data_IF_916652198084
#
_entry.id   IF_916652198084
#
_cell.length_a   1.000
_cell.length_b   1.000
_cell.length_c   1.000
_cell.angle_alpha   90.00
_cell.angle_beta   90.00
_cell.angle_gamma   90.00
#
_symmetry.space_group_name_H-M   'P 1'
#
loop_
_entity.id
_entity.type
_entity.pdbx_description
1 polymer ?
#
# COMPACT_ATOMS: atom_id res chain seq x y z
N UNK A 1 30.52 47.70 38.04
CA UNK A 1 29.01 47.83 37.36
C UNK A 1 28.11 47.28 37.67
N UNK A 2 26.80 48.04 38.14
CA UNK A 2 25.55 47.74 38.47
C UNK A 2 25.09 46.29 38.93
N UNK A 3 24.74 46.52 40.30
CA UNK A 3 23.26 45.96 40.42
C UNK A 3 22.71 44.92 40.25
N UNK A 4 21.90 44.49 40.95
CA UNK A 4 20.40 44.52 40.56
C UNK A 4 19.97 42.96 41.78
N UNK A 5 19.36 43.75 42.73
CA UNK A 5 18.67 42.47 43.42
C UNK A 5 16.82 43.20 43.11
N UNK A 6 16.40 42.49 42.69
CA UNK A 6 14.33 42.61 43.23
C UNK A 6 13.94 41.74 42.52
N UNK A 7 13.33 40.93 43.78
CA UNK A 7 11.82 40.77 44.04
C UNK A 7 10.35 41.13 42.81
N UNK A 8 10.23 39.92 42.76
CA UNK A 8 8.88 39.50 42.41
C UNK A 8 7.44 39.35 43.20
N UNK A 9 6.91 40.21 43.46
CA UNK A 9 5.77 40.76 44.22
C UNK A 9 4.59 40.86 43.18
N UNK A 10 3.41 40.78 43.94
CA UNK A 10 2.11 40.59 43.42
C UNK A 10 1.64 40.58 41.63
N UNK A 11 0.90 39.90 41.52
CA UNK A 11 -0.81 39.74 41.25
C UNK A 11 -1.24 41.24 40.40
N UNK A 12 -1.97 41.11 39.29
CA UNK A 12 -2.83 42.57 39.18
C UNK A 12 -3.13 42.19 37.60
N UNK A 13 -4.34 41.36 37.16
CA UNK A 13 -5.81 41.03 37.28
C UNK A 13 -6.32 42.44 35.93
N UNK A 14 -7.08 41.89 34.80
CA UNK A 14 -7.28 41.95 33.84
C UNK A 14 -7.43 42.97 32.51
N UNK A 15 -7.92 42.68 31.76
CA UNK A 15 -8.73 43.41 30.72
C UNK A 15 -9.18 42.25 29.78
N UNK A 16 -10.01 42.21 29.45
CA UNK A 16 -11.29 41.73 28.19
C UNK A 16 -11.31 43.12 26.84
N UNK A 17 -10.62 42.49 25.68
CA UNK A 17 -11.24 43.65 24.73
C UNK A 17 -12.10 42.45 23.63
N UNK A 18 -13.57 42.69 23.16
CA UNK A 18 -14.35 41.81 22.18
C UNK A 18 -14.68 42.66 21.15
N UNK A 19 -14.49 41.80 19.69
CA UNK A 19 -15.08 42.52 18.59
C UNK A 19 -15.02 40.74 17.76
N UNK A 20 -16.49 40.69 17.17
CA UNK A 20 -17.73 41.36 17.14
C UNK A 20 -17.27 41.57 15.65
N UNK A 21 -17.30 40.25 14.34
CA UNK A 21 -18.24 39.95 13.14
C UNK A 21 -18.11 40.83 11.87
N UNK A 22 -18.66 40.30 10.72
CA UNK A 22 -19.39 39.69 10.22
C UNK A 22 -19.28 38.72 9.15
N UNK A 23 -20.20 37.80 8.67
CA UNK A 23 -20.91 37.80 7.48
C UNK A 23 -19.85 36.34 6.70
N UNK A 24 -20.87 35.22 6.33
CA UNK A 24 -22.07 35.00 5.94
C UNK A 24 -21.96 34.18 4.89
N UNK A 25 -23.13 33.05 5.66
CA UNK A 25 -23.82 32.38 4.30
C UNK A 25 -24.73 30.53 4.47
N UNK A 26 -25.87 30.46 5.10
CA UNK A 26 -25.87 29.08 5.70
C UNK A 26 -25.91 28.81 3.88
N UNK A 27 -25.86 27.28 3.64
CA UNK A 27 -26.15 26.28 3.20
C UNK A 27 -26.84 25.19 4.20
N UNK A 28 -27.85 24.65 3.76
CA UNK A 28 -28.91 23.61 4.23
C UNK A 28 -28.26 22.37 3.17
N UNK A 29 -27.18 21.52 3.60
CA UNK A 29 -27.18 20.27 3.09
C UNK A 29 -28.11 19.36 3.70
N UNK A 30 -28.86 18.52 2.64
CA UNK A 30 -29.61 17.36 2.42
C UNK A 30 -28.86 16.26 3.21
N UNK A 31 -29.45 16.00 4.10
CA UNK A 31 -29.44 14.33 4.50
C UNK A 31 -29.61 13.39 3.62
N UNK A 32 -28.55 12.90 2.70
CA UNK A 32 -28.92 11.59 1.90
C UNK A 32 -27.84 10.38 3.07
N UNK A 33 -28.66 9.31 3.71
CA UNK A 33 -28.02 7.79 4.17
C UNK A 33 -27.16 7.51 2.71
N UNK A 34 -25.86 7.96 2.55
CA UNK A 34 -25.02 7.05 2.36
C UNK A 34 -24.25 6.26 2.62
N UNK A 35 -24.47 4.98 2.75
CA UNK A 35 -23.70 3.61 3.69
C UNK A 35 -22.13 3.76 3.23
N UNK A 36 -21.60 4.43 4.26
CA UNK A 36 -20.54 4.86 4.57
C UNK A 36 -19.72 3.70 4.60
N UNK A 37 -18.83 3.15 3.56
CA UNK A 37 -17.88 1.94 3.64
C UNK A 37 -16.65 2.49 4.13
N UNK A 38 -16.24 2.73 5.26
CA UNK A 38 -15.12 3.06 5.66
C UNK A 38 -13.84 2.50 5.30
N UNK A 39 -13.16 2.83 3.77
CA UNK A 39 -12.07 2.51 3.73
C UNK A 39 -11.22 2.92 4.39
N UNK A 40 -10.22 2.12 4.98
CA UNK A 40 -9.04 1.95 5.93
C UNK A 40 -7.96 3.18 5.36
N UNK A 41 -7.85 4.33 6.21
CA UNK A 41 -7.04 5.48 5.50
C UNK A 41 -5.49 4.95 5.89
N UNK A 42 -5.17 3.74 6.59
CA UNK A 42 -4.47 3.77 6.95
C UNK A 42 -3.60 1.79 5.88
N UNK A 43 -2.95 1.88 5.28
CA UNK A 43 -2.64 0.84 4.32
C UNK A 43 -2.00 -0.36 5.30
N UNK A 44 -1.42 0.24 6.59
CA UNK A 44 -0.93 -1.11 7.98
C UNK A 44 -2.34 -1.65 8.02
N UNK A 45 -3.36 -1.32 8.10
CA UNK A 45 -4.67 -2.05 8.72
C UNK A 45 -5.06 -3.10 7.74
N UNK A 46 -4.35 -3.14 6.25
CA UNK A 46 -4.80 -4.19 5.48
C UNK A 46 -3.97 -5.05 5.20
N UNK A 47 -2.65 -5.12 6.25
CA UNK A 47 -1.46 -6.21 6.25
C UNK A 47 -1.60 -7.33 7.57
N UNK A 48 -1.34 -8.37 7.30
CA UNK A 48 -1.28 -9.31 8.41
C UNK A 48 0.09 -10.12 8.30
N UNK A 49 0.92 -9.65 9.31
CA UNK A 49 1.80 -11.01 9.16
C UNK A 49 1.95 -11.60 10.77
N UNK A 50 2.03 -13.18 10.11
CA UNK A 50 1.90 -13.91 11.28
C UNK A 50 2.68 -15.27 10.78
N UNK A 51 3.81 -15.55 11.72
CA UNK A 51 4.68 -16.82 11.84
C UNK A 51 5.66 -16.51 10.38
N UNK A 52 5.63 -15.79 9.76
CA UNK A 52 6.49 -15.12 8.34
C UNK A 52 5.38 -15.12 7.55
N UNK A 53 4.34 -15.74 7.19
CA UNK A 53 3.46 -15.48 6.59
C UNK A 53 3.28 -14.17 6.32
N UNK A 54 2.83 -13.52 4.91
CA UNK A 54 2.65 -12.10 4.76
C UNK A 54 1.60 -12.37 3.99
N UNK A 55 0.22 -11.44 4.24
CA UNK A 55 -0.98 -11.01 3.38
C UNK A 55 -0.82 -9.74 3.09
N UNK A 56 -1.48 -9.05 2.19
CA UNK A 56 -1.91 -8.04 2.01
C UNK A 56 -3.25 -8.00 1.18
N UNK A 57 -4.30 -7.59 1.94
CA UNK A 57 -5.51 -7.06 1.19
C UNK A 57 -6.21 -5.88 0.32
N UNK A 58 -6.90 -5.74 -0.77
CA UNK A 58 -7.74 -4.65 -0.78
C UNK A 58 -8.11 -4.11 0.32
N UNK A 59 -8.62 -2.53 0.03
CA UNK A 59 -9.15 -2.01 0.60
C UNK A 59 -10.91 -2.36 1.23
N UNK A 60 -11.22 -2.36 2.35
CA UNK A 60 -12.40 -3.20 3.08
C UNK A 60 -12.29 -4.40 3.29
N UNK A 61 -10.88 -5.25 2.96
CA UNK A 61 -10.51 -6.43 3.08
C UNK A 61 -11.22 -7.58 2.31
N UNK A 62 -11.88 -7.18 1.25
CA UNK A 62 -12.72 -8.12 0.43
C UNK A 62 -11.84 -9.21 0.20
N UNK A 63 -10.50 -9.15 -0.48
CA UNK A 63 -10.00 -10.32 -1.38
C UNK A 63 -8.53 -9.60 -1.26
N UNK A 64 -7.74 -11.25 -0.78
CA UNK A 64 -5.80 -11.06 -0.97
C UNK A 64 -5.58 -9.98 -2.21
N UNK A 65 -4.68 -9.61 -1.73
CA UNK A 65 -4.08 -8.52 -2.87
C UNK A 65 -2.54 -9.34 -3.09
N UNK A 66 -2.11 -9.32 -2.02
CA UNK A 66 -0.57 -10.32 -2.26
C UNK A 66 -0.10 -10.86 -1.13
N UNK A 67 0.06 -12.40 -1.32
CA UNK A 67 0.05 -13.52 -0.50
C UNK A 67 1.64 -13.81 -0.35
N UNK A 68 2.97 -14.17 0.18
CA UNK A 68 3.48 -15.18 0.40
C UNK A 68 4.51 -14.83 1.78
N UNK A 69 5.88 -15.67 1.64
CA UNK A 69 6.55 -15.45 3.20
C UNK A 69 7.82 -14.03 2.94
N UNK A 70 7.83 -13.93 4.54
CA UNK A 70 9.43 -13.17 4.63
C UNK A 70 10.15 -13.78 5.44
N UNK A 71 11.29 -13.62 4.41
CA UNK A 71 12.53 -14.30 5.87
C UNK A 71 12.63 -13.21 7.02
N UNK A 72 13.50 -13.57 7.68
CA UNK A 72 14.28 -13.49 9.11
C UNK A 72 14.36 -11.88 9.46
N UNK A 73 14.89 -11.08 8.04
CA UNK A 73 15.25 -10.15 7.66
C UNK A 73 13.72 -9.04 7.14
N UNK A 74 12.72 -9.60 7.06
CA UNK A 74 11.33 -9.22 6.23
C UNK A 74 11.53 -8.61 4.98
N UNK A 75 12.17 -9.57 4.58
CA UNK A 75 12.06 -9.89 2.74
C UNK A 75 11.75 -10.30 2.35
N UNK A 76 10.99 -10.66 0.95
CA UNK A 76 10.57 -11.39 0.13
C UNK A 76 11.06 -12.34 0.08
N UNK A 77 10.69 -14.14 0.77
CA UNK A 77 11.47 -14.89 -0.25
C UNK A 77 10.19 -16.18 -0.07
N UNK A 78 10.86 -17.41 -1.30
CA UNK A 78 9.89 -17.99 -1.96
C UNK A 78 9.31 -17.85 -2.74
N UNK A 79 7.64 -18.64 -2.68
CA UNK A 79 6.66 -18.07 -3.43
C UNK A 79 5.78 -17.01 -3.26
N UNK A 80 5.64 -15.85 -3.91
CA UNK A 80 4.64 -14.25 -3.87
C UNK A 80 3.45 -14.68 -5.11
N UNK A 81 2.52 -14.55 -4.66
CA UNK A 81 1.27 -14.65 -5.32
C UNK A 81 0.53 -13.02 -5.30
N UNK A 82 0.11 -12.71 -6.64
CA UNK A 82 -0.73 -11.24 -6.39
C UNK A 82 -2.01 -11.85 -6.96
N UNK A 83 -3.28 -11.36 -6.56
CA UNK A 83 -4.50 -11.82 -6.91
C UNK A 83 -5.18 -10.26 -7.28
N UNK A 84 -5.76 -10.67 -8.38
CA UNK A 84 -7.09 -8.99 -9.17
C UNK A 84 -7.58 -9.28 -7.61
N UNK A 85 -9.22 -8.32 -8.12
CA UNK A 85 -9.87 -7.72 -7.18
C UNK A 85 -11.08 -9.08 -7.29
N UNK A 86 -11.05 -9.98 -8.09
CA UNK A 86 -11.96 -11.00 -7.83
C UNK A 86 -11.53 -12.25 -7.55
N UNK A 87 -9.94 -11.88 -7.14
CA UNK A 87 -9.70 -13.38 -6.51
C UNK A 87 -8.89 -14.14 -7.40
N UNK A 88 -8.56 -14.22 -9.17
CA UNK A 88 -8.00 -14.33 -9.41
C UNK A 88 -6.37 -14.28 -9.50
N UNK A 89 -5.82 -15.84 -9.39
CA UNK A 89 -4.26 -15.41 -9.34
C UNK A 89 -3.52 -14.80 -10.77
N UNK A 90 -3.31 -13.48 -10.56
CA UNK A 90 -2.73 -12.75 -11.82
C UNK A 90 -1.06 -13.00 -11.76
N UNK A 91 -0.31 -13.05 -10.89
CA UNK A 91 1.05 -13.20 -11.04
C UNK A 91 1.74 -14.50 -9.80
N UNK A 92 2.60 -15.46 -10.32
CA UNK A 92 3.51 -15.91 -9.00
C UNK A 92 4.99 -15.66 -9.64
N UNK A 93 5.19 -15.32 -8.65
CA UNK A 93 6.75 -15.13 -8.92
C UNK A 93 7.53 -15.82 -7.40
N UNK A 94 8.95 -16.25 -8.00
CA UNK A 94 10.18 -16.81 -7.03
C UNK A 94 11.02 -15.39 -5.99
N UNK A 95 11.00 -15.66 -4.94
CA UNK A 95 11.91 -14.73 -4.63
C UNK A 95 12.94 -15.53 -3.71
N UNK A 96 14.42 -14.58 -3.32
CA UNK A 96 15.02 -15.19 -2.64
C UNK A 96 15.64 -13.47 -2.07
N UNK A 97 15.68 -13.41 -0.75
CA UNK A 97 16.29 -12.45 -0.10
C UNK A 97 15.53 -11.18 -0.62
N UNK A 98 14.56 -10.99 -0.96
CA UNK A 98 14.11 -9.92 -1.07
C UNK A 98 13.74 -9.56 -2.64
N UNK A 99 14.60 -10.52 -3.12
CA UNK A 99 15.14 -10.04 -5.18
C UNK A 99 14.38 -11.21 -5.86
N UNK A 100 13.47 -11.03 -7.24
CA UNK A 100 13.23 -12.08 -7.62
C UNK A 100 14.20 -12.77 -8.10
N UNK A 101 13.98 -14.52 -7.96
CA UNK A 101 14.99 -15.62 -7.98
C UNK A 101 13.73 -16.63 -8.48
N UNK A 102 14.51 -17.27 -9.80
CA UNK A 102 13.66 -18.70 -10.13
C UNK A 102 12.55 -18.05 -10.97
N UNK A 103 11.75 -18.60 -11.06
CA UNK A 103 10.60 -18.64 -12.19
C UNK A 103 9.33 -17.71 -11.97
N UNK A 104 8.64 -17.02 -13.17
CA UNK A 104 8.03 -15.92 -13.27
C UNK A 104 6.50 -16.52 -14.18
N UNK A 105 5.49 -16.16 -13.05
CA UNK A 105 4.16 -16.34 -14.22
C UNK A 105 3.34 -14.93 -14.21
N UNK A 106 3.09 -13.99 -15.21
CA UNK A 106 2.31 -13.24 -14.51
C UNK A 106 1.16 -13.08 -15.82
N UNK A 107 -0.20 -12.91 -15.63
CA UNK A 107 -1.27 -12.44 -16.18
C UNK A 107 -1.73 -11.66 -16.72
N UNK A 108 -2.74 -10.96 -17.72
CA UNK A 108 -3.58 -10.10 -17.77
C UNK A 108 -4.91 -10.55 -17.14
N UNK A 109 -5.53 -9.17 -16.83
CA UNK A 109 -6.93 -9.79 -15.50
C UNK A 109 -8.06 -10.24 -16.40
N UNK A 110 -7.72 -10.49 -17.89
CA UNK A 110 -8.75 -11.93 -18.54
C UNK A 110 -8.38 -13.21 -18.20
N UNK A 111 -7.00 -13.42 -17.67
CA UNK A 111 -6.46 -14.78 -17.22
C UNK A 111 -5.18 -15.21 -18.42
N UNK A 112 -5.52 -14.47 -19.22
CA UNK A 112 -4.41 -14.97 -20.16
C UNK A 112 -2.97 -14.61 -19.78
N UNK A 113 -2.18 -15.45 -20.25
CA UNK A 113 -0.83 -15.14 -20.36
C UNK A 113 -0.24 -13.87 -20.65
N UNK A 114 0.62 -12.92 -19.94
CA UNK A 114 0.88 -12.05 -20.13
C UNK A 114 2.70 -12.42 -20.47
N UNK A 115 3.65 -12.99 -19.44
CA UNK A 115 4.69 -13.46 -19.54
C UNK A 115 5.18 -14.38 -18.84
N UNK A 116 5.98 -15.23 -18.96
CA UNK A 116 6.63 -16.43 -18.27
C UNK A 116 8.04 -16.15 -18.64
N UNK A 117 8.85 -16.44 -17.70
CA UNK A 117 10.69 -16.20 -17.34
C UNK A 117 10.86 -16.75 -16.22
N UNK A 118 12.65 -16.73 -16.44
CA UNK A 118 13.21 -16.58 -14.83
C UNK A 118 13.99 -15.32 -14.93
N UNK A 119 14.15 -15.32 -13.38
CA UNK A 119 14.89 -14.14 -12.89
C UNK A 119 16.21 -14.61 -12.68
N UNK A 120 17.43 -14.38 -12.24
CA UNK A 120 18.66 -14.22 -11.17
C UNK A 120 18.45 -12.87 -10.77
N UNK A 121 18.11 -12.89 -9.19
CA UNK A 121 18.69 -11.81 -8.07
C UNK A 121 18.13 -10.66 -9.24
N UNK A 122 16.59 -9.89 -9.99
CA UNK A 122 16.16 -9.59 -10.25
C UNK A 122 16.68 -9.19 -12.02
N UNK A 123 17.66 -9.98 -12.14
CA UNK A 123 18.01 -9.92 -13.81
C UNK A 123 16.87 -10.65 -14.71
N UNK A 124 16.25 -10.88 -15.67
CA UNK A 124 16.16 -11.37 -17.03
C UNK A 124 17.30 -13.03 -17.18
N UNK A 125 17.22 -13.78 -17.47
CA UNK A 125 17.87 -15.04 -17.52
C UNK A 125 16.73 -16.18 -18.32
N UNK A 126 17.96 -16.63 -19.67
CA UNK A 126 17.43 -17.29 -20.53
C UNK A 126 16.05 -16.86 -21.40
N UNK A 127 15.10 -17.90 -21.92
CA UNK A 127 13.67 -17.35 -22.49
C UNK A 127 12.80 -17.01 -21.84
N UNK A 128 12.75 -16.12 -22.51
CA UNK A 128 10.89 -15.47 -22.17
C UNK A 128 10.54 -15.07 -23.37
N UNK A 129 9.13 -15.69 -22.71
CA UNK A 129 7.83 -15.58 -23.49
C UNK A 129 7.22 -14.84 -23.32
N UNK A 130 6.54 -13.45 -24.21
CA UNK A 130 5.60 -12.35 -23.66
C UNK A 130 4.40 -12.72 -24.70
N UNK A 131 3.36 -12.91 -24.05
CA UNK A 131 1.80 -12.90 -24.80
C UNK A 131 1.87 -11.40 -24.87
N UNK A 132 0.81 -10.75 -25.90
CA UNK A 132 0.38 -9.59 -26.16
C UNK A 132 -1.80 -10.08 -25.57
N UNK A 133 -2.71 -9.28 -25.47
CA UNK A 133 -3.73 -9.44 -24.73
C UNK A 133 -4.57 -10.85 -26.39
N UNK A 134 -4.04 -10.80 -27.25
CA UNK A 134 -4.57 -11.81 -28.30
C UNK A 134 -3.60 -12.58 -28.56
N UNK A 135 -2.68 -13.37 -27.62
CA UNK A 135 -2.40 -14.16 -27.33
C UNK A 135 -1.08 -14.28 -28.21
N UNK A 136 -0.82 -13.09 -29.01
CA UNK A 136 0.52 -13.54 -30.32
C UNK A 136 1.62 -13.55 -28.80
N UNK A 137 2.54 -14.35 -29.31
CA UNK A 137 3.85 -14.73 -28.57
C UNK A 137 5.06 -14.01 -29.21
N UNK A 138 5.84 -13.65 -28.45
CA UNK A 138 7.14 -12.78 -28.78
C UNK A 138 7.96 -13.57 -27.97
N UNK A 139 9.50 -13.94 -28.29
CA UNK A 139 10.04 -15.26 -27.66
C UNK A 139 11.56 -14.21 -27.36
N UNK A 140 12.26 -13.72 -26.11
CA UNK A 140 13.15 -12.69 -25.76
C UNK A 140 14.31 -14.13 -25.28
N UNK A 141 15.93 -13.58 -25.68
CA UNK A 141 16.47 -14.73 -24.97
C UNK A 141 17.77 -12.86 -24.22
N UNK A 142 17.58 -13.51 -22.61
CA UNK A 142 18.43 -12.77 -22.07
C UNK A 142 19.84 -13.50 -21.38
#
# INVERSE_FOLDING_TARGET
>A
MKNLVWVFLMLFAVAACKNKENNGSETVVKQTEEENILLPENRQDLITIKNGQYIEYYPGKKQIKFQGFLDDKEQRDGKWVFFGENGEELSITLYKNGKRHGHTIVKYPSGRLHYVGEYDMDKRIGEWKFYDEAGKETVKNF
#
